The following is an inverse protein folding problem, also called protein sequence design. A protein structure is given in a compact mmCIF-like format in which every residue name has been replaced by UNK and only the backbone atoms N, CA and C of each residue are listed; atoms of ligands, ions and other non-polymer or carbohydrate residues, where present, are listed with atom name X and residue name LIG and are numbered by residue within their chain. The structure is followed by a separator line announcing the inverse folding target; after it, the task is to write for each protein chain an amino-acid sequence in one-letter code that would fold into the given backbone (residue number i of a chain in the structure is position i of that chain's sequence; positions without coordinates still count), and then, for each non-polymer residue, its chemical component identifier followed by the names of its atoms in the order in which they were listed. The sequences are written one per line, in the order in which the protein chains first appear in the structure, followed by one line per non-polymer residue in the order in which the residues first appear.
data_IF_238898569272
#
_entry.id   IF_238898569272
#
_cell.length_a   1.000
_cell.length_b   1.000
_cell.length_c   1.000
_cell.angle_alpha   90.00
_cell.angle_beta   90.00
_cell.angle_gamma   90.00
#
_symmetry.space_group_name_H-M   'P 1'
#
loop_
_entity.id
_entity.type
_entity.pdbx_description
1 polymer ?
#
# COMPACT_ATOMS: atom_id res chain seq x y z
N UNK A 1 -4.72 -8.87 -14.63
CA UNK A 1 -3.33 -9.45 -15.03
C UNK A 1 -2.11 -10.31 -14.51
N UNK A 2 -2.72 -11.00 -13.47
CA UNK A 2 -1.65 -12.04 -12.12
C UNK A 2 -0.93 -10.71 -11.42
N UNK A 3 -0.72 -9.18 -11.78
CA UNK A 3 0.38 -8.43 -10.95
C UNK A 3 -0.13 -8.11 -9.57
N UNK A 4 0.53 -8.36 -8.55
CA UNK A 4 0.48 -7.96 -6.98
C UNK A 4 0.36 -7.08 -6.55
N UNK A 5 0.59 -6.24 -5.90
CA UNK A 5 0.33 -5.03 -5.51
C UNK A 5 -0.13 -4.63 -4.12
N UNK A 6 0.50 -3.70 -2.97
CA UNK A 6 0.20 -3.87 -1.55
C UNK A 6 -1.35 -3.59 -1.37
N UNK A 7 -1.50 -2.32 -2.29
CA UNK A 7 -2.61 -1.10 -2.04
C UNK A 7 -3.35 -1.01 -3.24
N UNK A 8 -4.92 -0.69 -2.88
CA UNK A 8 -5.37 -0.58 -3.72
C UNK A 8 -5.69 0.95 -4.35
N UNK A 9 -5.43 1.65 -3.45
CA UNK A 9 -4.97 3.13 -4.28
C UNK A 9 -4.08 3.19 -4.90
N UNK A 10 -2.89 2.57 -4.99
CA UNK A 10 -1.60 2.38 -6.43
C UNK A 10 -1.79 2.60 -7.55
N UNK A 11 -3.08 3.13 -8.12
CA UNK A 11 -3.58 2.56 -9.48
C UNK A 11 -2.51 2.59 -10.35
N UNK A 12 -1.67 2.71 -10.51
CA UNK A 12 -0.15 3.04 -11.42
C UNK A 12 0.71 1.55 -10.81
N UNK A 13 -0.01 1.08 -10.25
CA UNK A 13 1.20 -0.23 -9.84
C UNK A 13 2.91 0.65 -9.00
N UNK A 14 2.59 1.16 -8.97
CA UNK A 14 4.08 1.84 -8.52
C UNK A 14 4.84 1.31 -7.28
N UNK A 15 4.16 0.33 -6.59
CA UNK A 15 4.70 -0.58 -5.26
C UNK A 15 4.05 -1.99 -5.82
N UNK A 16 4.84 -2.46 -6.61
CA UNK A 16 4.18 -3.76 -7.52
C UNK A 16 5.72 -4.76 -7.11
N UNK A 17 4.78 -5.68 -6.40
CA UNK A 17 5.83 -6.58 -5.32
C UNK A 17 5.99 -7.79 -6.74
N UNK A 18 5.23 -8.48 -7.14
CA UNK A 18 5.68 -9.43 -8.27
C UNK A 18 4.13 -9.69 -9.26
N UNK A 19 4.16 -11.17 -9.65
CA UNK A 19 3.07 -11.79 -10.32
C UNK A 19 2.93 -13.03 -10.16
N UNK A 20 1.55 -13.40 -10.27
CA UNK A 20 1.12 -14.94 -9.90
C UNK A 20 1.25 -16.05 -10.67
N UNK A 21 2.04 -15.11 -12.01
CA UNK A 21 2.18 -16.30 -13.25
C UNK A 21 3.83 -16.65 -12.79
N UNK A 22 4.05 -15.86 -11.85
CA UNK A 22 5.83 -16.35 -12.10
C UNK A 22 6.06 -17.11 -10.14
N UNK A 23 5.02 -16.70 -9.57
CA UNK A 23 5.95 -17.10 -8.21
C UNK A 23 4.31 -17.02 -7.54
N UNK A 24 4.41 -18.01 -5.93
CA UNK A 24 3.21 -18.38 -5.16
C UNK A 24 2.59 -16.39 -4.07
N UNK A 25 1.90 -16.75 -4.09
CA UNK A 25 1.17 -15.78 -3.29
C UNK A 25 1.87 -16.01 -1.27
N UNK A 26 2.40 -16.74 -1.15
CA UNK A 26 3.19 -16.91 0.15
C UNK A 26 4.36 -16.87 0.13
N UNK A 27 5.11 -16.81 -1.58
CA UNK A 27 6.25 -16.46 -1.11
C UNK A 27 6.72 -14.78 -1.29
N UNK A 28 5.27 -14.32 -2.70
CA UNK A 28 5.36 -12.66 -2.50
C UNK A 28 5.03 -12.12 -1.71
N UNK A 29 4.50 -12.44 -0.67
CA UNK A 29 3.92 -12.11 0.72
C UNK A 29 5.44 -11.95 1.58
N UNK A 30 5.94 -12.76 1.34
CA UNK A 30 7.68 -12.84 2.23
C UNK A 30 8.76 -12.18 1.65
N UNK A 31 8.55 -11.70 -0.07
CA UNK A 31 9.47 -11.01 -0.68
C UNK A 31 9.84 -9.97 -0.10
N UNK A 32 11.58 -9.68 -0.62
CA UNK A 32 12.23 -8.45 -0.04
C UNK A 32 11.26 -7.33 -0.16
N UNK A 33 10.43 -7.28 -1.54
CA UNK A 33 10.48 -5.67 -1.76
C UNK A 33 8.78 -5.20 -0.90
N UNK A 34 8.81 -6.40 -0.48
CA UNK A 34 7.09 -6.48 0.88
C UNK A 34 7.67 -6.22 2.25
N UNK A 35 9.34 -6.80 2.77
CA UNK A 35 9.81 -6.51 3.80
C UNK A 35 10.30 -5.04 3.94
N UNK A 36 10.51 -4.79 2.78
CA UNK A 36 11.18 -3.64 2.68
C UNK A 36 10.37 -2.36 2.90
N UNK A 37 8.88 -2.24 2.53
CA UNK A 37 7.75 -1.54 2.51
C UNK A 37 7.05 -1.50 3.93
N UNK A 38 7.31 -3.01 4.65
CA UNK A 38 6.91 -2.51 6.18
C UNK A 38 7.63 -2.34 7.02
N UNK A 39 8.55 -2.40 6.51
CA UNK A 39 10.22 -1.50 7.29
C UNK A 39 10.40 -0.39 7.45
N UNK A 40 9.76 0.54 6.25
CA UNK A 40 9.88 2.20 6.04
C UNK A 40 8.44 2.58 6.28
N UNK A 41 7.47 1.50 6.73
CA UNK A 41 5.68 1.95 7.16
C UNK A 41 5.86 2.25 9.04
N UNK A 42 7.22 0.93 9.21
CA UNK A 42 7.09 1.41 10.68
C UNK A 42 8.25 2.24 11.14
N UNK A 43 8.55 2.47 10.32
CA UNK A 43 10.02 3.58 10.80
C UNK A 43 9.10 5.09 10.21
N UNK A 44 8.45 5.04 9.75
CA UNK A 44 7.24 6.25 9.38
C UNK A 44 8.29 7.05 7.81
N UNK A 45 8.96 5.96 7.34
CA UNK A 45 10.22 6.57 6.08
C UNK A 45 9.34 6.11 5.35
N UNK A 46 7.88 6.67 4.81
CA UNK A 46 6.54 6.27 3.80
C UNK A 46 7.71 6.78 2.09
N UNK A 47 7.64 5.45 1.60
CA UNK A 47 7.75 5.83 -0.13
C UNK A 47 6.93 7.46 -0.46
N UNK A 48 7.20 7.97 -1.89
CA UNK A 48 6.56 8.87 -2.44
C UNK A 48 5.25 8.61 -2.54
N UNK A 49 4.59 7.18 -3.18
CA UNK A 49 3.23 6.68 -3.24
C UNK A 49 2.83 7.01 -1.90
N UNK A 50 3.03 6.99 -0.62
CA UNK A 50 2.47 6.74 0.87
C UNK A 50 2.66 7.56 1.27
N UNK A 51 3.63 8.88 0.75
CA UNK A 51 3.75 9.97 1.76
C UNK A 51 2.69 10.95 2.01
N UNK A 52 1.77 11.09 1.48
CA UNK A 52 0.32 11.97 1.77
C UNK A 52 -0.31 10.89 1.26
N UNK A 53 -0.85 9.83 1.67
CA UNK A 53 -1.15 8.54 1.62
C UNK A 53 -3.06 9.58 2.76
N UNK A 54 -4.30 9.66 2.39
CA UNK A 54 -5.58 9.77 2.36
C UNK A 54 -6.25 8.76 3.07
N UNK A 55 -5.86 7.50 2.79
CA UNK A 55 -6.95 6.38 3.04
C UNK A 55 -6.39 5.63 4.62
N UNK A 56 -5.22 6.07 4.66
CA UNK A 56 -4.54 5.76 6.66
C UNK A 56 -4.70 6.91 7.76
N UNK A 57 -5.16 6.91 8.85
CA UNK A 57 -5.35 7.79 9.89
C UNK A 57 -4.16 8.28 10.03
N UNK A 58 -3.95 9.86 9.60
CA UNK A 58 -2.34 10.82 9.41
C UNK A 58 -3.00 12.14 9.08
N UNK A 59 -2.08 12.84 10.05
CA UNK A 59 -2.00 14.70 10.07
C UNK A 59 -1.82 14.53 8.88
N UNK A 60 -0.77 14.19 7.70
CA UNK A 60 -0.34 14.19 6.32
C UNK A 60 -1.51 14.52 5.09
N UNK A 61 -2.50 14.38 5.05
CA UNK A 61 -3.63 14.15 4.01
C UNK A 61 -4.96 14.52 4.73
N UNK A 62 -6.01 15.08 4.16
CA UNK A 62 -7.72 15.30 4.11
C UNK A 62 -8.05 13.81 3.79
N UNK A 63 -8.86 13.14 4.48
CA UNK A 63 -9.11 11.39 4.11
C UNK A 63 -10.43 11.85 2.71
N UNK A 64 -10.21 10.74 1.98
CA UNK A 64 -10.87 10.59 0.76
C UNK A 64 -12.02 11.07 0.96
N UNK A 65 -12.63 9.60 2.07
CA UNK A 65 -13.92 9.47 1.69
C UNK A 65 -14.23 10.19 3.34
N UNK A 66 -15.79 11.19 3.55
CA UNK A 66 -15.56 11.88 5.08
C UNK A 66 -16.63 10.74 5.74
N UNK A 67 -15.85 10.58 6.54
CA UNK A 67 -16.01 9.73 7.75
C UNK A 67 -17.55 9.69 8.78
N UNK A 68 -17.93 11.52 8.25
CA UNK A 68 -19.38 11.83 8.59
C UNK A 68 -20.58 11.27 8.23
N UNK A 69 -20.31 10.60 6.94
CA UNK A 69 -21.49 9.30 6.57
C UNK A 69 -21.65 8.13 6.98
N UNK A 70 -21.32 7.69 7.95
CA UNK A 70 -21.26 6.89 8.94
C UNK A 70 -22.25 7.14 10.34
N UNK A 71 -21.82 8.18 10.75
CA UNK A 71 -22.50 8.83 12.02
C UNK A 71 -23.43 9.58 11.66
N UNK A 72 -25.03 8.30 11.45
CA UNK A 72 -26.25 8.79 11.94
C UNK A 72 -26.88 7.57 12.77
#
# INVERSE_FOLDING_TARGET
DGRVIPCCVDYNANLMIGNIQNDTIPNLWKSEKLNILREQHLKGEFPDTCANCNECESNKADKRFFVNALTK
#
